data_IF_639130299619
#
_entry.id   IF_639130299619
#
_cell.length_a   1.000
_cell.length_b   1.000
_cell.length_c   1.000
_cell.angle_alpha   90.00
_cell.angle_beta   90.00
_cell.angle_gamma   90.00
#
_symmetry.space_group_name_H-M   'P 1'
#
loop_
_entity.id
_entity.type
_entity.pdbx_description
1 polymer ?
#
# COMPACT_ATOMS: atom_id res chain seq x y z
N UNK A 1 -11.16 5.63 -9.35
CA UNK A 1 -10.04 4.80 -8.78
C UNK A 1 -9.95 4.54 -7.05
N UNK A 2 -9.90 3.57 -6.60
CA UNK A 2 -9.63 3.09 -5.13
C UNK A 2 -8.58 3.15 -4.33
N UNK A 3 -7.43 3.68 -5.00
CA UNK A 3 -6.34 4.12 -4.78
C UNK A 3 -5.37 4.96 -4.84
N UNK A 4 -4.39 5.71 -4.50
CA UNK A 4 -3.70 7.00 -5.21
C UNK A 4 -2.40 6.12 -5.45
N UNK A 5 -2.30 7.16 -7.20
CA UNK A 5 -1.10 6.35 -7.89
C UNK A 5 -0.03 7.81 -8.13
N UNK A 6 1.45 7.31 -8.00
CA UNK A 6 2.49 8.29 -8.56
C UNK A 6 3.22 7.66 -9.45
N UNK A 7 3.48 8.55 -10.41
CA UNK A 7 4.44 7.70 -11.24
C UNK A 7 5.93 8.45 -10.73
N UNK A 8 6.97 7.82 -10.86
CA UNK A 8 8.15 7.90 -10.40
C UNK A 8 9.27 8.57 -11.16
N UNK A 9 10.31 9.25 -11.37
CA UNK A 9 11.37 9.69 -12.17
C UNK A 9 12.24 8.23 -12.02
N UNK A 10 12.15 7.59 -10.28
CA UNK A 10 13.03 6.34 -10.06
C UNK A 10 12.91 5.22 -11.04
N UNK A 11 13.84 4.76 -11.06
CA UNK A 11 13.68 2.88 -11.35
C UNK A 11 12.83 2.13 -10.53
N UNK A 12 12.82 0.81 -10.87
CA UNK A 12 11.60 -0.09 -10.35
C UNK A 12 12.59 -0.66 -8.35
N UNK A 13 13.71 -0.49 -9.44
CA UNK A 13 15.05 -0.95 -7.70
C UNK A 13 14.99 -0.27 -7.03
N UNK A 14 15.21 1.03 -7.79
CA UNK A 14 15.20 2.55 -6.60
C UNK A 14 14.28 2.66 -6.06
N UNK A 15 12.74 2.57 -6.46
CA UNK A 15 11.79 2.95 -5.68
C UNK A 15 11.56 1.93 -4.37
N UNK A 16 12.02 0.41 -5.09
CA UNK A 16 11.27 -0.52 -3.66
C UNK A 16 12.96 -0.52 -2.36
N UNK A 17 13.51 0.37 -2.47
CA UNK A 17 14.42 1.08 -1.79
C UNK A 17 13.96 2.43 -0.77
N UNK A 18 12.96 2.73 -1.44
CA UNK A 18 13.07 4.21 -0.70
C UNK A 18 11.06 4.34 -0.51
N UNK A 19 10.78 3.12 -0.96
CA UNK A 19 9.40 3.21 -0.68
C UNK A 19 9.13 2.89 0.99
N UNK A 20 9.62 1.88 1.49
CA UNK A 20 9.72 1.66 2.99
C UNK A 20 10.02 3.24 3.69
N UNK A 21 11.02 3.56 3.12
CA UNK A 21 11.43 4.55 4.20
C UNK A 21 10.39 5.90 4.22
N UNK A 22 9.88 5.59 2.80
CA UNK A 22 9.08 7.17 3.05
C UNK A 22 7.86 6.30 4.05
N UNK A 23 7.05 5.39 3.96
CA UNK A 23 6.47 4.79 4.26
C UNK A 23 6.48 4.76 6.60
N UNK A 24 7.78 4.34 6.79
CA UNK A 24 8.37 4.70 7.96
C UNK A 24 8.30 6.36 8.57
N UNK A 25 8.47 7.03 7.49
CA UNK A 25 8.34 8.32 7.97
C UNK A 25 6.78 8.59 8.59
N UNK A 26 5.67 8.08 7.71
CA UNK A 26 4.42 8.19 8.83
C UNK A 26 4.33 7.71 9.41
N UNK A 27 5.11 6.39 10.22
CA UNK A 27 4.81 5.53 11.35
C UNK A 27 4.28 3.94 10.86
N UNK A 28 4.65 4.08 9.24
CA UNK A 28 3.67 2.28 8.53
C UNK A 28 5.48 1.63 8.86
N UNK A 29 5.14 0.24 8.80
CA UNK A 29 6.10 -0.84 8.59
C UNK A 29 5.63 -1.77 7.55
N UNK A 30 6.71 -1.86 6.93
CA UNK A 30 6.31 -3.33 5.48
C UNK A 30 5.62 -4.84 6.29
N UNK A 31 4.94 -5.18 6.75
CA UNK A 31 4.95 -6.13 7.37
C UNK A 31 5.28 -7.58 6.19
N UNK A 32 4.68 -7.61 4.97
CA UNK A 32 4.28 -8.26 4.07
C UNK A 32 4.83 -8.11 2.50
N UNK A 33 5.53 -8.71 2.20
CA UNK A 33 6.06 -8.39 0.65
C UNK A 33 5.84 -9.64 -0.44
N UNK A 34 5.26 -9.26 -1.24
CA UNK A 34 4.81 -10.96 -2.35
C UNK A 34 5.17 -9.81 -4.03
N UNK A 35 6.44 -10.98 -4.19
CA UNK A 35 6.50 -10.44 -5.65
C UNK A 35 5.83 -11.15 -6.78
N UNK A 36 5.04 -10.68 -7.36
CA UNK A 36 3.65 -11.17 -8.22
C UNK A 36 4.05 -11.38 -9.86
N UNK A 37 5.41 -11.12 -10.26
CA UNK A 37 6.22 -11.88 -11.21
C UNK A 37 6.89 -13.16 -10.99
N UNK A 38 6.89 -13.21 -9.81
CA UNK A 38 8.27 -15.15 -9.41
C UNK A 38 6.54 -15.76 -9.24
N UNK A 39 5.64 -15.20 -8.57
CA UNK A 39 4.47 -15.94 -8.25
C UNK A 39 3.54 -16.37 -9.52
N UNK A 40 3.77 -15.56 -10.33
CA UNK A 40 2.72 -15.93 -11.55
C UNK A 40 4.07 -16.42 -12.63
N UNK A 41 4.82 -16.44 -12.72
CA UNK A 41 5.73 -17.36 -13.19
C UNK A 41 6.00 -19.00 -12.68
N UNK A 42 5.74 -19.19 -11.17
CA UNK A 42 5.73 -20.30 -10.84
C UNK A 42 4.37 -21.14 -10.87
N UNK A 43 3.52 -20.81 -10.76
CA UNK A 43 1.76 -20.79 -10.75
C UNK A 43 1.77 -20.86 -12.22
N UNK A 44 1.71 -20.27 -12.83
CA UNK A 44 1.00 -20.16 -14.31
C UNK A 44 2.38 -20.28 -15.55
N UNK A 45 3.34 -20.28 -14.86
CA UNK A 45 4.42 -19.84 -16.61
C UNK A 45 4.24 -18.97 -17.26
N UNK A 46 3.09 -18.05 -16.90
CA UNK A 46 3.81 -16.75 -17.30
C UNK A 46 4.31 -15.53 -16.97
N UNK A 47 5.18 -14.62 -17.98
CA UNK A 47 5.58 -13.77 -18.40
C UNK A 47 4.88 -12.41 -17.85
N UNK A 48 5.41 -12.02 -16.52
CA UNK A 48 4.61 -10.57 -16.06
C UNK A 48 5.83 -9.10 -15.45
N UNK A 49 5.07 -8.04 -15.92
CA UNK A 49 6.25 -6.78 -15.69
C UNK A 49 6.47 -6.88 -13.86
N UNK A 50 7.72 -6.77 -13.40
CA UNK A 50 7.80 -6.66 -11.85
C UNK A 50 6.89 -5.70 -11.25
N UNK A 51 6.94 -6.71 -10.24
CA UNK A 51 5.49 -5.76 -9.29
C UNK A 51 5.04 -6.32 -8.32
N UNK A 52 5.51 -5.31 -7.34
CA UNK A 52 5.43 -5.94 -5.66
C UNK A 52 4.35 -5.34 -4.78
N UNK A 53 3.39 -6.28 -4.18
CA UNK A 53 2.85 -6.08 -3.28
C UNK A 53 3.56 -5.67 -1.38
N UNK A 54 3.40 -4.50 -1.23
CA UNK A 54 3.90 -4.34 -0.02
C UNK A 54 2.61 -4.23 1.30
N UNK A 55 2.53 -5.00 2.09
CA UNK A 55 1.56 -5.06 3.08
C UNK A 55 2.06 -3.60 4.52
N UNK A 56 1.91 -2.59 3.93
CA UNK A 56 2.04 -1.75 5.08
C UNK A 56 0.79 -1.84 6.40
N UNK A 57 1.77 -1.35 7.54
CA UNK A 57 0.99 -1.46 8.95
C UNK A 57 1.39 -0.23 9.77
N UNK A 58 0.60 0.53 10.15
CA UNK A 58 0.95 1.43 11.24
C UNK A 58 0.11 0.89 12.23
N UNK A 59 1.09 1.26 13.19
CA UNK A 59 0.26 -0.27 14.56
C UNK A 59 -0.99 0.72 15.44
N UNK A 60 -0.77 1.71 15.99
CA UNK A 60 -1.44 2.59 16.76
C UNK A 60 -3.00 2.34 15.76
N UNK A 61 -3.18 2.24 14.44
CA UNK A 61 -4.35 2.49 13.62
C UNK A 61 -4.54 1.18 13.50
N UNK A 62 -3.82 0.61 13.74
CA UNK A 62 -4.09 -0.70 13.01
C UNK A 62 -4.89 -1.99 14.65
N UNK A 63 -4.17 -1.22 15.77
CA UNK A 63 -5.23 -1.77 16.59
C UNK A 63 -6.21 -0.81 17.46
N UNK A 64 -6.46 -0.06 16.84
CA UNK A 64 -7.52 1.05 17.44
C UNK A 64 -8.72 0.26 16.45
N UNK A 65 -8.46 0.55 14.97
CA UNK A 65 -9.54 -0.35 14.06
C UNK A 65 -9.70 -1.85 14.36
N UNK A 66 -8.98 -2.40 15.04
CA UNK A 66 -9.36 -3.90 15.32
C UNK A 66 -9.77 -4.21 16.84
N UNK A 67 -9.47 -2.73 17.60
CA UNK A 67 -10.55 -2.64 18.97
C UNK A 67 -11.49 -2.01 18.93
N UNK A 68 -12.08 -1.77 18.14
CA UNK A 68 -13.04 -1.03 16.91
C UNK A 68 -14.20 -2.25 16.72
N UNK A 69 -13.77 -2.75 15.54
CA UNK A 69 -14.54 -4.17 15.03
C UNK A 69 -13.16 -5.37 14.46
N UNK A 70 -13.53 -6.42 14.51
CA UNK A 70 -12.45 -7.40 15.01
C UNK A 70 -12.14 -7.86 13.51
N UNK A 71 -13.63 -7.31 12.81
CA UNK A 71 -13.62 -7.55 11.20
C UNK A 71 -12.53 -6.93 10.24
N UNK A 72 -12.20 -5.85 10.90
CA UNK A 72 -10.96 -4.89 10.03
C UNK A 72 -10.29 -5.98 9.49
N UNK A 73 -10.04 -6.77 10.38
CA UNK A 73 -8.70 -7.64 9.47
C UNK A 73 -8.44 -7.78 8.19
N UNK A 74 -9.93 -8.16 8.07
CA UNK A 74 -10.14 -8.28 6.43
C UNK A 74 -9.86 -7.16 5.42
N UNK A 75 -9.64 -5.93 6.33
CA UNK A 75 -9.09 -4.86 5.02
C UNK A 75 -7.41 -4.05 5.58
N UNK A 76 -7.01 -5.32 6.46
CA UNK A 76 -5.53 -5.06 6.74
C UNK A 76 -4.74 -6.01 5.91
N UNK A 77 -3.51 -6.08 5.88
CA UNK A 77 -2.93 -4.62 5.89
C UNK A 77 -3.19 -3.46 4.65
N UNK A 78 -2.93 -2.69 4.72
CA UNK A 78 -2.72 -1.27 3.74
C UNK A 78 -1.83 -1.63 2.89
N UNK A 79 -2.34 -1.82 1.76
CA UNK A 79 -1.58 -2.84 0.67
C UNK A 79 -0.80 -1.48 -0.38
N UNK A 80 0.47 -1.00 -0.44
CA UNK A 80 1.06 -0.63 -1.50
C UNK A 80 1.78 -1.09 -2.09
N UNK A 81 1.09 -0.88 -3.61
CA UNK A 81 2.48 -1.69 -4.71
C UNK A 81 3.16 -0.79 -5.78
N UNK A 82 4.43 -1.18 -5.84
CA UNK A 82 5.80 -0.99 -6.69
C UNK A 82 5.28 -1.49 -8.50
N UNK A 83 5.68 -1.28 -9.11
CA UNK A 83 5.83 -1.86 -10.28
C UNK A 83 6.24 -0.91 -11.75
N UNK A 84 7.09 -1.84 -12.08
CA UNK A 84 8.03 -1.26 -13.56
C UNK A 84 6.40 -0.98 -14.77
N UNK A 85 7.13 0.56 -14.81
CA UNK A 85 5.54 0.76 -16.05
C UNK A 85 6.43 0.65 -16.89
N UNK A 86 5.44 0.62 -18.76
CA UNK A 86 5.97 0.27 -19.54
C UNK A 86 7.35 1.47 -20.00
N UNK A 87 7.63 2.83 -19.59
CA UNK A 87 8.82 3.39 -19.79
C UNK A 87 9.90 3.32 -18.80
N UNK A 88 9.56 1.91 -17.87
CA UNK A 88 11.02 1.52 -17.00
C UNK A 88 11.10 2.12 -16.00
N UNK A 89 10.26 3.32 -15.67
CA UNK A 89 9.90 4.44 -14.20
C UNK A 89 9.00 3.44 -13.92
N UNK A 90 9.33 3.44 -12.05
CA UNK A 90 8.28 3.10 -11.08
C UNK A 90 6.95 3.71 -11.36
N UNK A 91 5.90 2.71 -10.90
CA UNK A 91 4.72 3.67 -10.42
C UNK A 91 4.98 2.72 -8.88
N UNK A 92 3.93 3.93 -8.63
CA UNK A 92 3.78 3.66 -6.97
C UNK A 92 2.35 3.77 -6.63
N UNK A 93 1.48 2.75 -6.50
CA UNK A 93 -0.16 3.15 -5.94
C UNK A 93 0.08 2.62 -4.04
N UNK A 94 -1.09 3.42 -3.59
CA UNK A 94 -1.20 2.40 -2.02
C UNK A 94 -3.16 3.02 -2.13
N UNK A 95 -3.55 2.10 -1.47
CA UNK A 95 -4.97 1.78 -1.03
C UNK A 95 -5.51 3.02 -0.70
N UNK A 96 -7.03 3.50 -1.19
CA UNK A 96 -7.77 4.24 -0.13
C UNK A 96 -8.00 3.43 0.62
N UNK A 97 -7.87 3.74 1.76
CA UNK A 97 -8.70 2.78 2.93
C UNK A 97 -9.94 3.84 3.39
N UNK A 98 -10.16 5.17 2.94
CA UNK A 98 -11.74 5.45 3.13
C UNK A 98 -12.73 4.33 1.85
N UNK A 99 -12.22 4.31 1.04
CA UNK A 99 -12.67 3.22 -0.07
C UNK A 99 -13.53 2.43 -0.17
N UNK A 100 -12.19 1.47 0.79
CA UNK A 100 -12.54 -0.06 1.60
C UNK A 100 -13.02 0.31 2.47
N UNK A 101 -13.59 0.97 3.50
CA UNK A 101 -13.71 0.89 4.98
C UNK A 101 -15.37 1.51 4.96
N UNK A 102 -15.56 2.33 3.76
CA UNK A 102 -16.52 2.65 3.53
C UNK A 102 -18.00 1.50 3.56
N UNK A 103 -17.68 0.37 2.84
CA UNK A 103 -18.29 -0.87 2.66
C UNK A 103 -18.66 -1.48 4.18
N UNK A 104 -17.55 -1.18 5.37
CA UNK A 104 -18.51 -1.58 6.90
C UNK A 104 -19.26 -0.92 7.29
N UNK A 105 -19.91 0.50 6.72
CA UNK A 105 -20.96 1.37 7.32
C UNK A 105 -20.85 1.72 8.57
N UNK A 106 -18.89 1.88 9.22
CA UNK A 106 -18.70 2.14 10.56
C UNK A 106 -18.15 3.48 10.81
N UNK A 107 -19.02 4.30 11.80
CA UNK A 107 -18.13 5.87 11.47
C UNK A 107 -17.14 5.76 12.05
N UNK A 108 -16.69 5.27 13.19
CA UNK A 108 -15.44 5.25 13.71
C UNK A 108 -14.37 4.94 12.78
N UNK A 109 -14.60 3.86 12.08
CA UNK A 109 -13.41 3.03 11.10
C UNK A 109 -13.36 3.86 10.34
N UNK A 110 -14.35 4.59 9.46
CA UNK A 110 -14.21 5.79 9.03
C UNK A 110 -13.53 7.39 8.67
N UNK A 111 -13.22 7.10 10.17
CA UNK A 111 -12.46 8.74 11.09
C UNK A 111 -11.09 8.19 10.93
N UNK A 112 -10.68 6.11 11.35
CA UNK A 112 -9.36 6.12 11.32
C UNK A 112 -8.74 6.30 9.91
N UNK A 113 -9.59 5.68 8.83
CA UNK A 113 -9.34 5.65 7.66
C UNK A 113 -9.06 6.87 7.38
N UNK A 114 -9.59 8.05 7.66
CA UNK A 114 -9.30 9.26 7.28
C UNK A 114 -7.45 9.96 7.56
N UNK A 115 -7.52 9.38 8.30
CA UNK A 115 -6.50 9.65 9.43
C UNK A 115 -5.68 8.97 8.59
N UNK A 116 -5.13 7.67 8.50
CA UNK A 116 -4.29 6.82 8.01
C UNK A 116 -4.58 7.02 6.25
N UNK A 117 -5.17 7.85 5.59
CA UNK A 117 -5.00 8.68 3.61
C UNK A 117 -4.48 9.16 3.90
N UNK A 118 -4.66 9.96 4.94
CA UNK A 118 -3.43 11.57 5.09
C UNK A 118 -1.83 10.99 5.02
N UNK A 119 -2.00 10.04 5.78
CA UNK A 119 -0.38 9.75 5.98
C UNK A 119 0.18 9.10 5.02
N UNK A 120 -0.59 8.15 4.00
CA UNK A 120 -0.40 7.79 3.22
C UNK A 120 0.21 8.75 1.62
N UNK A 121 -0.93 9.66 1.95
CA UNK A 121 -0.91 10.62 0.75
C UNK A 121 0.90 11.26 1.29
N UNK A 122 0.98 11.47 2.34
CA UNK A 122 2.01 12.50 3.03
C UNK A 122 3.43 11.45 2.52
N UNK A 123 3.30 10.24 2.82
CA UNK A 123 4.60 9.27 2.08
C UNK A 123 5.00 9.13 0.70
N UNK A 124 3.64 9.47 0.22
CA UNK A 124 3.71 8.96 -1.33
C UNK A 124 4.58 10.62 -1.84
N UNK A 125 3.77 11.84 -1.09
CA UNK A 125 4.42 13.20 -1.43
C UNK A 125 6.02 12.93 -1.67
N UNK A 126 6.54 12.39 -0.71
CA UNK A 126 8.17 12.80 -0.72
C UNK A 126 8.87 11.24 -1.82
N UNK A 127 8.15 10.57 -2.31
CA UNK A 127 8.77 9.82 -3.67
C UNK A 127 8.84 10.90 -4.66
N UNK A 128 9.84 10.51 -5.49
CA UNK A 128 10.43 11.21 -6.87
C UNK A 128 10.34 10.49 -7.92
#
# INVERSE_FOLDING_TARGET
>A
MFGMRKSLRATYDEALARVPEALKSEGFGVLTEIDIQSTLKQKLGVDFRRYKILGACNPPFAHEALETDLAAGLLLPCNVVVYEGDDRRAVVMAVDPTQTVAATGNPKLGELAEAVKEKLTRALSRLE
#
